data_IF_052848471440
#
_entry.id   IF_052848471440
#
_cell.length_a   1.000
_cell.length_b   1.000
_cell.length_c   1.000
_cell.angle_alpha   90.00
_cell.angle_beta   90.00
_cell.angle_gamma   90.00
#
_symmetry.space_group_name_H-M   'P 1'
#
loop_
_entity.id
_entity.type
_entity.pdbx_description
1 polymer ?
#
# COMPACT_ATOMS: atom_id res chain seq x y z
N UNK A 1 -16.83 22.60 -6.71
CA UNK A 1 -17.67 21.06 -6.68
C UNK A 1 -17.14 20.76 -5.45
N UNK A 2 -17.99 19.49 -4.52
CA UNK A 2 -17.78 19.12 -3.48
C UNK A 2 -16.51 18.04 -3.99
N UNK A 3 -15.38 18.09 -3.35
CA UNK A 3 -14.48 17.15 -3.10
C UNK A 3 -14.68 15.62 -2.77
N UNK A 4 -15.41 14.78 -3.57
CA UNK A 4 -15.54 13.38 -2.87
C UNK A 4 -14.29 12.39 -2.65
N UNK A 5 -14.48 12.35 -1.75
CA UNK A 5 -13.14 11.37 -1.64
C UNK A 5 -11.94 12.26 -0.94
N UNK A 6 -10.69 11.43 -0.27
CA UNK A 6 -9.90 12.06 0.01
C UNK A 6 -9.20 13.16 -1.32
N UNK A 7 -8.79 14.68 -0.93
CA UNK A 7 -7.95 15.47 -1.81
C UNK A 7 -6.96 14.32 -2.56
N UNK A 8 -6.69 14.68 -3.74
CA UNK A 8 -5.32 14.10 -4.81
C UNK A 8 -3.85 14.30 -4.13
N UNK A 9 -3.89 15.65 -3.45
CA UNK A 9 -2.36 15.70 -2.88
C UNK A 9 -2.22 14.83 -1.41
N UNK A 10 -3.70 14.65 -0.82
CA UNK A 10 -3.80 13.93 0.42
C UNK A 10 -3.52 12.50 -0.40
N UNK A 11 -4.19 11.81 -1.09
CA UNK A 11 -3.51 10.86 -1.72
C UNK A 11 -2.30 10.21 -1.73
N UNK A 12 -1.85 11.26 -3.10
CA UNK A 12 -0.33 10.93 -3.37
C UNK A 12 0.54 11.56 -2.11
N UNK A 13 0.45 11.57 -0.90
CA UNK A 13 1.11 11.77 0.16
C UNK A 13 1.21 10.22 1.07
N UNK A 14 -0.18 10.56 0.85
CA UNK A 14 -0.24 9.04 2.02
C UNK A 14 0.56 7.71 1.15
N UNK A 15 0.26 7.53 -0.54
CA UNK A 15 0.63 6.44 -1.13
C UNK A 15 2.13 6.08 -1.30
N UNK A 16 3.03 7.80 -0.97
CA UNK A 16 4.77 7.60 -0.94
C UNK A 16 4.95 7.78 0.44
N UNK A 17 4.39 7.82 1.22
CA UNK A 17 4.52 7.70 2.72
C UNK A 17 4.69 5.92 3.18
N UNK A 18 3.20 5.30 2.65
CA UNK A 18 3.01 4.02 2.81
C UNK A 18 3.68 3.04 2.25
N UNK A 19 4.62 3.28 0.81
CA UNK A 19 5.82 2.85 0.25
C UNK A 19 6.73 3.18 0.51
N UNK A 20 7.55 3.96 0.84
CA UNK A 20 8.66 4.28 1.27
C UNK A 20 8.58 3.47 2.46
N UNK A 21 7.40 3.77 3.45
CA UNK A 21 7.75 2.76 5.44
C UNK A 21 7.50 0.91 4.74
N UNK A 22 7.05 0.79 3.85
CA UNK A 22 6.75 -0.56 3.28
C UNK A 22 8.17 -1.35 2.58
N UNK A 23 8.78 -0.23 1.92
CA UNK A 23 9.68 -0.92 0.91
C UNK A 23 10.43 -1.10 1.83
N UNK A 24 11.03 0.03 2.80
CA UNK A 24 12.13 -0.15 3.69
C UNK A 24 11.94 -1.71 4.23
N UNK A 25 10.99 -1.18 5.18
CA UNK A 25 10.96 -2.79 5.98
C UNK A 25 10.79 -3.71 5.17
N UNK A 26 10.61 -4.09 4.31
CA UNK A 26 10.49 -5.58 3.20
C UNK A 26 11.69 -5.63 2.58
N UNK A 27 12.64 -4.53 2.15
CA UNK A 27 14.17 -4.73 1.81
C UNK A 27 14.87 -5.19 3.46
N UNK A 28 14.71 -4.78 4.38
CA UNK A 28 15.32 -5.19 5.76
C UNK A 28 14.71 -6.52 5.92
N UNK A 29 13.93 -6.94 6.43
CA UNK A 29 13.28 -8.36 6.56
C UNK A 29 13.92 -9.04 6.06
N UNK A 30 13.82 -9.21 4.65
CA UNK A 30 14.89 -10.14 3.50
C UNK A 30 16.34 -10.06 3.34
N UNK A 31 16.51 -8.79 4.20
CA UNK A 31 18.61 -8.81 4.24
C UNK A 31 18.73 -9.90 5.46
N UNK A 32 17.41 -9.72 6.60
CA UNK A 32 17.61 -10.27 7.86
C UNK A 32 16.81 -12.19 7.66
N UNK A 33 16.58 -12.12 6.41
CA UNK A 33 16.05 -13.67 6.13
C UNK A 33 14.91 -14.17 6.63
N UNK A 34 14.26 -12.58 6.82
CA UNK A 34 12.85 -12.49 7.64
C UNK A 34 11.87 -12.37 6.25
N UNK A 35 10.53 -13.33 6.25
CA UNK A 35 9.62 -12.99 5.38
C UNK A 35 8.40 -13.58 5.78
N UNK A 36 7.17 -13.18 5.63
CA UNK A 36 5.88 -13.56 6.21
C UNK A 36 5.46 -15.35 5.63
N UNK A 37 5.79 -15.78 4.66
CA UNK A 37 5.44 -16.66 4.51
C UNK A 37 6.41 -17.86 3.58
N UNK A 38 7.04 -19.16 3.63
CA UNK A 38 7.91 -19.95 3.37
C UNK A 38 7.67 -19.95 1.88
N UNK A 39 6.83 -20.00 1.22
CA UNK A 39 6.45 -19.91 -0.30
C UNK A 39 7.31 -19.03 -0.53
N UNK A 40 7.12 -16.97 -0.26
CA UNK A 40 7.56 -15.86 -0.65
C UNK A 40 9.13 -16.71 -0.74
N UNK A 41 9.97 -16.80 0.41
CA UNK A 41 10.94 -17.03 0.62
C UNK A 41 11.68 -17.78 -0.57
N UNK A 42 10.86 -18.88 -0.24
CA UNK A 42 11.35 -19.73 -1.51
C UNK A 42 11.43 -19.20 -3.10
N UNK A 43 10.47 -18.50 -3.06
CA UNK A 43 10.16 -17.83 -4.63
C UNK A 43 11.37 -16.52 -4.98
N UNK A 44 11.76 -16.09 -3.79
CA UNK A 44 12.93 -15.01 -3.82
C UNK A 44 13.93 -15.01 -4.02
N UNK A 45 14.19 -16.33 -2.67
CA UNK A 45 15.89 -17.13 -3.12
C UNK A 45 16.13 -17.55 -4.39
N UNK A 46 14.87 -17.97 -5.48
CA UNK A 46 15.51 -18.66 -7.05
C UNK A 46 16.09 -16.81 -7.65
N UNK A 47 16.09 -16.25 -7.51
CA UNK A 47 16.09 -14.97 -8.00
C UNK A 47 17.61 -13.84 -7.38
N UNK A 48 18.33 -13.31 -8.62
CA UNK A 48 19.37 -12.39 -7.26
C UNK A 48 18.91 -11.08 -6.81
N UNK A 49 20.08 -10.65 -6.01
CA UNK A 49 19.43 -9.73 -5.18
C UNK A 49 18.99 -8.69 -5.87
N UNK A 50 19.24 -8.08 -6.35
CA UNK A 50 18.65 -6.97 -7.50
C UNK A 50 17.41 -7.24 -7.76
N UNK A 51 16.48 -8.64 -8.53
CA UNK A 51 15.53 -8.65 -8.72
C UNK A 51 14.85 -9.26 -7.40
N UNK A 52 15.32 -9.52 -6.68
CA UNK A 52 14.60 -10.03 -5.17
C UNK A 52 14.14 -8.33 -4.54
N UNK A 53 15.27 -7.26 -4.91
CA UNK A 53 14.65 -5.76 -4.26
C UNK A 53 13.84 -5.74 -4.89
N UNK A 54 13.60 -5.64 -6.36
CA UNK A 54 12.79 -5.19 -7.36
C UNK A 54 11.13 -5.55 -7.11
N UNK A 55 10.85 -7.03 -6.70
CA UNK A 55 9.83 -7.59 -6.34
C UNK A 55 9.55 -7.36 -5.46
N UNK A 56 9.94 -7.00 -4.37
CA UNK A 56 10.17 -6.21 -2.72
C UNK A 56 9.16 -4.71 -3.05
N UNK A 57 10.11 -4.02 -3.64
CA UNK A 57 9.19 -2.68 -4.50
C UNK A 57 8.12 -2.57 -4.96
N UNK A 58 8.05 -3.36 -5.49
CA UNK A 58 6.47 -4.06 -6.13
C UNK A 58 5.37 -4.03 -5.64
N UNK A 59 5.69 -5.06 -4.24
CA UNK A 59 4.64 -4.76 -3.46
C UNK A 59 4.74 -4.38 -2.55
N UNK A 60 5.47 -3.47 -1.97
CA UNK A 60 5.24 -2.14 -1.42
C UNK A 60 4.34 -1.18 -2.25
N UNK A 61 4.43 -0.68 -3.38
CA UNK A 61 3.94 -0.39 -4.21
C UNK A 61 2.45 -0.39 -4.75
N UNK A 62 1.55 -1.94 -4.28
CA UNK A 62 0.43 -2.76 -4.42
C UNK A 62 -0.17 -2.17 -3.07
N UNK A 63 0.92 -2.66 -1.90
CA UNK A 63 0.28 -2.31 -0.94
C UNK A 63 -0.13 -0.86 -0.40
N UNK A 64 1.05 0.16 -0.89
CA UNK A 64 0.37 1.75 -1.04
C UNK A 64 -0.58 1.95 -1.65
N UNK A 65 -1.00 1.62 -3.06
CA UNK A 65 -2.38 1.86 -3.40
C UNK A 65 -3.30 1.41 -2.70
N UNK A 66 -3.11 0.05 -2.32
CA UNK A 66 -4.31 -0.53 -1.77
C UNK A 66 -4.99 0.05 -0.60
N UNK A 67 -3.74 0.64 0.35
CA UNK A 67 -3.92 1.55 1.30
C UNK A 67 -4.65 2.97 1.18
N UNK A 68 -4.42 3.63 -0.04
CA UNK A 68 -4.74 4.93 -0.74
C UNK A 68 -6.30 4.62 -0.73
N UNK A 69 -6.75 3.08 -1.45
CA UNK A 69 -8.50 2.96 -2.18
C UNK A 69 -8.88 2.79 -0.62
N UNK A 70 -8.38 2.05 0.36
CA UNK A 70 -9.47 1.84 1.49
C UNK A 70 -9.61 3.14 2.18
N UNK A 71 -8.20 4.09 2.20
CA UNK A 71 -8.82 5.39 2.87
C UNK A 71 -9.48 6.27 1.96
N UNK A 72 -9.10 5.94 0.95
CA UNK A 72 -10.17 7.06 0.17
C UNK A 72 -11.71 6.51 0.01
N UNK A 73 -12.01 5.16 0.30
CA UNK A 73 -13.31 4.81 0.40
C UNK A 73 -13.92 5.30 1.87
N UNK A 74 -13.57 5.04 2.84
CA UNK A 74 -13.77 5.39 3.96
C UNK A 74 -14.18 6.81 3.96
N UNK A 75 -13.01 7.68 3.68
CA UNK A 75 -14.14 8.73 3.26
C UNK A 75 -14.85 9.18 2.39
N UNK A 76 -15.28 8.60 1.74
CA UNK A 76 -16.03 8.78 0.49
C UNK A 76 -17.53 8.25 1.32
N UNK A 77 -17.52 7.25 2.05
CA UNK A 77 -18.53 6.35 2.87
C UNK A 77 -18.97 7.26 3.84
N UNK A 78 -17.77 8.39 4.86
CA UNK A 78 -18.50 9.07 5.89
C UNK A 78 -19.24 10.35 4.96
N UNK A 79 -19.05 11.03 3.42
CA UNK A 79 -19.41 11.82 2.99
C UNK A 79 -21.09 11.71 2.63
N UNK A 80 -21.06 10.33 2.19
CA UNK A 80 -22.15 10.14 1.56
C UNK A 80 -23.13 9.52 2.43
N UNK A 81 -23.06 9.38 4.20
CA UNK A 81 -23.49 9.39 5.24
C UNK A 81 -24.25 10.77 5.88
N UNK A 82 -23.06 12.05 5.57
CA UNK A 82 -23.31 13.23 6.15
C UNK A 82 -23.99 13.48 4.72
N UNK A 83 -23.97 13.20 3.27
CA UNK A 83 -25.28 14.11 2.40
C UNK A 83 -26.47 12.97 2.51
N UNK A 84 -26.56 12.04 3.36
CA UNK A 84 -27.67 11.49 3.69
C UNK A 84 -27.88 10.29 2.11
N UNK A 85 -27.02 10.14 1.34
CA UNK A 85 -27.28 9.47 0.56
C UNK A 85 -27.29 8.18 0.22
N UNK A 86 -26.60 7.38 1.41
CA UNK A 86 -26.95 6.28 2.06
C UNK A 86 -27.47 6.49 3.31
N UNK A 87 -28.56 5.32 3.43
CA UNK A 87 -29.60 5.43 4.80
C UNK A 87 -28.88 3.73 5.48
N UNK A 88 -28.50 3.69 6.75
CA UNK A 88 -28.20 2.63 7.64
C UNK A 88 -28.68 1.00 7.15
#
# INVERSE_FOLDING_TARGET
MEILGLDTRALATLGALEYTNRRNKLIEEADNNIYECKEMKEILQTFPKEKQIEILENQAYFEAVAKMIEQNNLILLEQMKALQLIQK
#
